data_IF_381282378685
#
_entry.id   IF_381282378685
#
_cell.length_a   1.000
_cell.length_b   1.000
_cell.length_c   1.000
_cell.angle_alpha   90.00
_cell.angle_beta   90.00
_cell.angle_gamma   90.00
#
_symmetry.space_group_name_H-M   'P 1'
#
loop_
_entity.id
_entity.type
_entity.pdbx_description
1 polymer ?
#
# COMPACT_ATOMS: atom_id res chain seq x y z
N UNK A 1 -12.95 2.52 -8.16
CA UNK A 1 -13.59 2.12 -7.66
C UNK A 1 -14.51 3.52 -7.42
N UNK A 2 -14.51 4.77 -6.72
CA UNK A 2 -15.18 5.95 -7.17
C UNK A 2 -15.43 5.84 -8.77
N UNK A 3 -14.58 6.21 -9.52
CA UNK A 3 -15.12 6.53 -10.80
C UNK A 3 -15.80 5.34 -11.15
N UNK A 4 -15.66 4.01 -10.67
CA UNK A 4 -16.51 2.62 -11.60
C UNK A 4 -18.07 2.85 -10.41
N UNK A 5 -18.58 3.82 -9.90
CA UNK A 5 -19.60 3.46 -9.22
C UNK A 5 -19.57 2.96 -7.95
N UNK A 6 -18.66 2.20 -7.15
CA UNK A 6 -18.50 2.09 -6.23
C UNK A 6 -18.80 2.27 -5.19
N UNK A 7 -19.87 1.95 -4.04
CA UNK A 7 -20.34 2.69 -2.87
C UNK A 7 -18.73 2.74 -2.55
N UNK A 8 -18.98 3.96 -1.23
CA UNK A 8 -17.90 4.31 -0.37
C UNK A 8 -17.59 3.63 0.79
N UNK A 9 -18.58 2.89 0.95
CA UNK A 9 -18.29 1.60 2.08
C UNK A 9 -17.31 0.91 1.89
N UNK A 10 -17.33 0.14 0.04
CA UNK A 10 -16.11 -0.56 0.10
C UNK A 10 -15.04 0.02 -0.71
N UNK A 11 -14.89 1.58 -0.61
CA UNK A 11 -13.88 1.93 -0.76
C UNK A 11 -13.05 2.10 0.64
N UNK A 12 -13.31 3.10 1.64
CA UNK A 12 -12.80 3.58 2.76
C UNK A 12 -13.47 3.07 4.35
N UNK A 13 -15.24 2.78 3.78
CA UNK A 13 -15.61 2.50 5.17
C UNK A 13 -15.76 1.19 6.02
N UNK A 14 -16.87 0.48 6.47
CA UNK A 14 -16.75 -0.37 7.53
C UNK A 14 -16.57 -1.51 6.67
N UNK A 15 -16.87 -1.94 5.86
CA UNK A 15 -16.92 -3.30 4.63
C UNK A 15 -15.17 -4.04 5.74
N UNK A 16 -15.84 -5.07 5.41
CA UNK A 16 -14.47 -6.16 5.33
C UNK A 16 -13.55 -5.68 4.03
N UNK A 17 -11.82 -6.16 4.22
CA UNK A 17 -10.91 -6.06 3.33
C UNK A 17 -11.46 -7.18 2.36
N UNK A 18 -12.08 -7.93 2.78
CA UNK A 18 -12.49 -9.47 1.63
C UNK A 18 -13.61 -8.85 0.86
N UNK A 19 -14.31 -8.10 1.46
CA UNK A 19 -15.57 -7.44 0.66
C UNK A 19 -14.97 -6.11 -0.22
N UNK A 20 -14.44 -5.47 0.18
CA UNK A 20 -13.29 -4.22 -0.76
C UNK A 20 -12.69 -5.13 -1.82
N UNK A 21 -12.15 -6.14 -1.55
CA UNK A 21 -11.12 -6.57 -2.26
C UNK A 21 -11.95 -7.12 -3.50
N UNK A 22 -13.05 -7.67 -3.23
CA UNK A 22 -14.18 -8.68 -4.54
C UNK A 22 -14.04 -7.09 -5.34
N UNK A 23 -14.93 -5.85 -4.33
CA UNK A 23 -15.39 -5.18 -5.01
C UNK A 23 -14.32 -4.14 -5.72
N UNK A 24 -13.17 -4.43 -5.74
CA UNK A 24 -11.90 -4.13 -6.43
C UNK A 24 -11.69 -4.81 -7.78
N UNK A 25 -11.59 -6.28 -7.40
CA UNK A 25 -11.85 -7.00 -8.42
C UNK A 25 -12.32 -7.09 -9.32
N UNK A 26 -13.75 -7.03 -9.27
CA UNK A 26 -14.76 -6.41 -10.16
C UNK A 26 -14.47 -5.51 -11.03
N UNK A 27 -13.77 -4.13 -10.28
CA UNK A 27 -13.61 -2.74 -11.04
C UNK A 27 -12.83 -3.15 -12.03
N UNK A 28 -11.05 -4.08 -11.97
CA UNK A 28 -10.23 -4.40 -12.49
C UNK A 28 -10.59 -4.15 -14.05
N UNK A 29 -11.71 -4.90 -14.44
CA UNK A 29 -11.80 -5.62 -16.06
C UNK A 29 -12.50 -3.63 -16.25
N UNK A 30 -13.04 -3.27 -15.66
CA UNK A 30 -13.07 -1.55 -16.42
C UNK A 30 -12.38 -0.33 -16.44
N UNK A 31 -10.57 -1.24 -16.08
CA UNK A 31 -9.71 -0.14 -15.68
C UNK A 31 -8.90 -0.46 -17.26
N UNK A 32 -9.22 -0.99 -18.29
CA UNK A 32 -7.88 -1.27 -19.45
C UNK A 32 -8.20 -0.13 -19.96
N UNK A 33 -6.63 0.43 -20.36
CA UNK A 33 -6.26 1.67 -20.93
C UNK A 33 -6.09 2.55 -19.81
N UNK A 34 -6.42 2.09 -18.31
CA UNK A 34 -5.64 2.57 -16.97
C UNK A 34 -4.47 2.48 -16.56
N UNK A 35 -3.56 3.15 -16.01
CA UNK A 35 -2.34 2.39 -15.44
C UNK A 35 -2.40 1.42 -14.47
N UNK A 36 -3.79 1.72 -13.50
CA UNK A 36 -3.87 0.65 -12.99
C UNK A 36 -3.96 -1.25 -13.26
N UNK A 37 -4.60 -0.89 -14.48
CA UNK A 37 -4.94 -2.61 -15.21
C UNK A 37 -3.42 -3.23 -15.39
N UNK A 38 -2.62 -2.62 -15.66
CA UNK A 38 -0.87 -2.75 -15.36
C UNK A 38 -0.01 -3.59 -14.22
N UNK A 39 -0.77 -2.00 -13.36
CA UNK A 39 0.35 -2.34 -12.26
C UNK A 39 -0.66 -3.42 -10.98
N UNK A 40 -1.85 -4.07 -11.41
CA UNK A 40 -2.41 -4.83 -10.75
C UNK A 40 -1.79 -6.26 -11.10
N UNK A 41 -1.37 -6.52 -12.26
CA UNK A 41 -0.77 -7.72 -13.23
C UNK A 41 0.68 -7.32 -13.21
N UNK A 42 1.12 -6.43 -12.91
CA UNK A 42 2.49 -6.68 -12.68
C UNK A 42 2.80 -6.87 -10.92
N UNK A 43 2.22 -6.33 -10.26
CA UNK A 43 2.30 -6.66 -9.06
C UNK A 43 1.69 -8.13 -8.56
N UNK A 44 0.71 -8.36 -9.06
CA UNK A 44 0.51 -10.25 -8.74
C UNK A 44 1.85 -11.13 -9.54
N UNK A 45 2.60 -10.54 -10.60
CA UNK A 45 3.34 -10.97 -11.21
C UNK A 45 4.91 -10.91 -10.03
N UNK A 46 4.93 -9.99 -9.80
CA UNK A 46 6.16 -9.59 -8.71
C UNK A 46 5.86 -8.95 -7.37
N UNK A 47 5.62 -9.52 -6.29
CA UNK A 47 6.45 -10.21 -5.69
C UNK A 47 5.69 -11.90 -5.72
N UNK A 48 4.64 -11.62 -6.22
CA UNK A 48 3.83 -13.20 -5.58
C UNK A 48 3.65 -14.52 -6.66
N UNK A 49 4.44 -14.13 -7.40
CA UNK A 49 4.85 -14.63 -8.54
C UNK A 49 3.83 -15.67 -10.13
N UNK A 50 2.52 -14.89 -9.53
CA UNK A 50 1.33 -14.80 -10.34
C UNK A 50 1.05 -14.76 -11.88
N UNK A 51 1.68 -15.70 -12.68
CA UNK A 51 1.44 -14.97 -14.36
C UNK A 51 0.10 -15.81 -14.57
N UNK A 52 0.10 -15.15 -16.04
CA UNK A 52 -0.91 -15.48 -16.67
C UNK A 52 -2.63 -15.92 -16.50
N UNK A 53 -2.93 -14.51 -15.35
CA UNK A 53 -4.01 -14.68 -14.93
C UNK A 53 -4.65 -13.60 -15.26
N UNK A 54 -5.76 -12.80 -14.98
CA UNK A 54 -6.72 -11.88 -14.88
C UNK A 54 -7.21 -11.40 -13.50
N UNK A 55 -6.93 -10.53 -12.98
CA UNK A 55 -7.39 -10.10 -11.99
C UNK A 55 -9.21 -9.89 -12.31
N UNK A 56 -10.17 -10.61 -12.23
CA UNK A 56 -11.51 -10.54 -12.24
C UNK A 56 -12.57 -10.89 -10.84
N UNK A 57 -13.70 -10.96 -11.34
CA UNK A 57 -14.65 -12.49 -10.14
C UNK A 57 -14.44 -13.40 -9.94
N UNK A 58 -14.07 -13.65 -11.22
CA UNK A 58 -13.93 -15.33 -11.68
C UNK A 58 -12.50 -16.04 -11.19
N UNK A 59 -11.25 -14.90 -10.49
CA UNK A 59 -10.35 -15.62 -10.50
C UNK A 59 -10.25 -14.92 -8.57
N UNK A 60 -10.79 -14.29 -8.67
CA UNK A 60 -10.40 -13.31 -7.02
C UNK A 60 -10.25 -14.42 -6.30
N UNK A 61 -11.26 -15.24 -5.86
CA UNK A 61 -10.82 -16.18 -4.36
C UNK A 61 -9.02 -16.91 -4.76
N UNK A 62 -9.24 -17.70 -5.73
CA UNK A 62 -7.94 -18.25 -5.74
C UNK A 62 -6.54 -17.18 -5.89
N UNK A 63 -6.87 -15.76 -6.20
CA UNK A 63 -5.88 -14.72 -6.31
C UNK A 63 -5.85 -14.55 -4.50
N UNK A 64 -6.65 -14.30 -3.97
CA UNK A 64 -7.01 -13.81 -2.71
C UNK A 64 -6.44 -14.92 -1.65
N UNK A 65 -6.30 -16.28 -2.07
CA UNK A 65 -5.98 -17.38 -1.20
C UNK A 65 -4.67 -17.62 -1.35
N UNK A 66 -4.00 -17.66 -2.20
CA UNK A 66 -2.57 -17.73 -2.85
C UNK A 66 -2.03 -16.47 -2.24
N UNK A 67 -2.23 -15.48 -2.38
CA UNK A 67 -2.08 -13.80 -2.03
C UNK A 67 -1.67 -14.17 -0.03
N UNK A 68 -2.33 -14.45 0.95
CA UNK A 68 -2.72 -14.43 2.15
C UNK A 68 -1.53 -15.52 2.30
N UNK A 69 -1.49 -16.71 1.77
CA UNK A 69 -0.45 -17.76 1.86
C UNK A 69 0.90 -17.85 2.04
N UNK A 70 1.02 -16.31 0.94
CA UNK A 70 2.36 -16.12 0.85
C UNK A 70 2.66 -14.77 1.78
N UNK A 71 1.81 -13.92 2.04
CA UNK A 71 1.94 -13.19 3.05
C UNK A 71 2.10 -13.39 4.31
N UNK A 72 1.71 -14.34 4.83
CA UNK A 72 2.27 -15.16 5.97
C UNK A 72 3.82 -15.89 6.05
N UNK A 73 4.11 -15.74 5.02
CA UNK A 73 5.61 -15.95 4.96
C UNK A 73 6.46 -14.78 5.50
N UNK A 74 7.80 -15.40 5.75
CA UNK A 74 9.18 -14.41 6.55
C UNK A 74 8.92 -12.99 5.41
N UNK A 75 9.25 -13.92 3.76
CA UNK A 75 9.52 -13.37 2.33
C UNK A 75 8.86 -12.38 2.17
N UNK A 76 7.55 -12.19 2.78
CA UNK A 76 6.58 -11.21 2.32
C UNK A 76 6.37 -10.16 3.10
N UNK A 77 7.21 -10.21 4.77
CA UNK A 77 7.36 -9.66 5.54
C UNK A 77 7.78 -7.83 4.63
N UNK A 78 7.14 -6.61 5.07
CA UNK A 78 7.68 -5.44 4.47
C UNK A 78 9.22 -5.36 4.09
N UNK A 79 10.29 -5.98 4.85
CA UNK A 79 11.37 -5.92 4.79
C UNK A 79 12.03 -7.17 3.67
N UNK A 80 11.07 -8.68 3.61
CA UNK A 80 11.15 -9.28 2.71
C UNK A 80 11.16 -8.87 1.51
N UNK A 81 9.85 -8.16 1.29
CA UNK A 81 9.50 -7.48 -0.23
C UNK A 81 10.59 -6.95 -0.56
N UNK A 82 11.25 -6.09 0.28
CA UNK A 82 11.74 -4.91 -0.18
C UNK A 82 13.76 -5.40 -0.51
N UNK A 83 13.72 -6.84 -0.16
CA UNK A 83 14.82 -7.05 -0.32
C UNK A 83 14.20 -8.21 -1.76
N UNK A 84 13.03 -8.44 -1.62
CA UNK A 84 12.92 -9.17 -3.16
C UNK A 84 12.50 -8.93 -4.63
N UNK A 85 12.25 -7.36 -4.46
CA UNK A 85 12.41 -6.31 -5.03
C UNK A 85 13.51 -5.68 -5.57
N UNK A 86 14.80 -6.34 -4.98
CA UNK A 86 16.37 -5.63 -4.64
C UNK A 86 16.34 -4.21 -4.78
N UNK A 87 15.61 -4.08 -3.56
CA UNK A 87 15.48 -2.36 -3.00
C UNK A 87 16.68 -2.30 -2.25
N UNK A 88 17.71 -0.66 -2.49
CA UNK A 88 18.97 -0.36 -1.93
C UNK A 88 18.84 0.61 -1.20
N UNK A 89 18.02 1.22 -1.45
CA UNK A 89 17.36 2.66 -0.82
C UNK A 89 16.15 3.32 -0.76
N UNK A 90 15.36 3.50 0.19
CA UNK A 90 14.24 4.30 0.03
C UNK A 90 14.47 5.99 1.05
N UNK A 91 13.91 6.86 0.41
CA UNK A 91 13.52 8.00 0.84
C UNK A 91 11.95 7.92 1.64
N UNK A 92 11.91 8.30 2.35
CA UNK A 92 10.65 8.58 3.28
C UNK A 92 10.14 10.19 3.03
N UNK A 93 9.17 10.88 3.59
CA UNK A 93 8.59 11.98 3.43
C UNK A 93 8.12 12.15 4.52
N UNK A 94 8.93 13.68 5.30
CA UNK A 94 8.90 13.45 6.69
C UNK A 94 8.55 14.74 6.89
N UNK A 95 7.48 15.38 7.89
CA UNK A 95 7.11 16.38 8.24
C UNK A 95 8.70 17.44 8.70
N UNK A 96 9.12 18.31 9.05
CA UNK A 96 9.85 19.05 10.00
C UNK A 96 10.20 18.91 11.40
N UNK A 97 8.73 18.79 12.31
CA UNK A 97 8.80 18.34 13.32
C UNK A 97 8.48 16.69 14.04
N UNK A 98 8.65 16.10 13.20
CA UNK A 98 8.56 14.47 13.01
C UNK A 98 9.87 13.63 13.85
N UNK A 99 9.47 12.95 14.75
CA UNK A 99 10.66 12.59 15.72
C UNK A 99 11.78 11.95 15.20
N UNK A 100 11.37 11.21 14.15
CA UNK A 100 11.96 10.16 13.28
C UNK A 100 12.53 8.80 13.98
N UNK A 101 11.68 8.69 14.86
CA UNK A 101 12.41 7.47 15.65
C UNK A 101 12.36 5.99 15.07
N UNK A 102 11.87 5.92 13.94
CA UNK A 102 11.49 4.58 13.32
C UNK A 102 12.77 4.84 12.68
N UNK A 103 13.19 5.67 11.91
CA UNK A 103 14.43 5.70 11.10
C UNK A 103 15.89 5.21 12.48
N UNK A 104 15.73 6.11 13.61
CA UNK A 104 16.85 5.66 14.33
C UNK A 104 16.47 4.00 14.55
N UNK A 105 15.91 3.92 14.92
CA UNK A 105 15.62 2.04 15.00
C UNK A 105 15.86 1.30 13.68
N UNK A 106 15.28 1.80 12.81
CA UNK A 106 15.82 1.04 11.17
C UNK A 106 17.92 1.26 10.97
N UNK A 107 18.09 2.12 11.41
CA UNK A 107 19.76 2.76 11.33
C UNK A 107 20.56 1.89 11.94
N UNK A 108 19.76 1.23 13.47
CA UNK A 108 20.48 0.83 14.73
C UNK A 108 20.34 -1.09 13.93
N UNK A 109 19.03 -1.26 13.30
CA UNK A 109 19.27 -2.98 12.77
C UNK A 109 20.60 -3.04 12.27
N UNK A 110 21.32 -4.17 12.61
CA UNK A 110 22.64 -4.39 11.15
C UNK A 110 21.95 -5.53 10.53
N UNK A 111 20.70 -6.24 10.79
CA UNK A 111 20.34 -7.25 10.25
C UNK A 111 19.67 -6.77 8.66
N UNK A 112 19.49 -5.58 9.09
CA UNK A 112 18.63 -4.69 7.75
C UNK A 112 19.24 -4.20 6.97
N UNK A 113 20.00 -3.85 5.33
CA UNK A 113 21.02 -3.73 4.93
C UNK A 113 20.42 -2.39 3.32
N UNK A 114 18.86 -2.32 3.79
CA UNK A 114 18.22 -1.51 3.13
C UNK A 114 18.50 0.05 3.96
N UNK A 115 18.95 1.00 3.12
CA UNK A 115 19.16 2.47 3.42
C UNK A 115 17.87 2.82 3.83
N UNK A 116 17.23 3.05 4.71
CA UNK A 116 15.70 4.35 4.88
C UNK A 116 16.34 5.47 5.26
N UNK A 117 16.26 6.53 4.66
CA UNK A 117 16.55 7.75 4.77
C UNK A 117 15.43 8.92 4.91
N UNK A 118 15.51 9.66 5.66
CA UNK A 118 14.20 10.61 5.88
C UNK A 118 14.53 11.82 4.34
N UNK A 119 13.13 12.44 4.00
CA UNK A 119 13.14 13.61 3.19
C UNK A 119 12.61 14.39 3.31
N UNK A 120 12.69 15.93 4.13
CA UNK A 120 12.36 17.01 4.60
C UNK A 120 11.14 17.41 3.39
N UNK A 121 10.35 17.27 4.10
CA UNK A 121 8.86 18.10 3.85
C UNK A 121 8.08 19.00 4.48
N UNK A 122 8.21 20.51 3.87
CA UNK A 122 7.78 21.60 4.65
C UNK A 122 6.63 22.15 3.87
N UNK A 123 5.82 21.65 4.03
CA UNK A 123 4.21 22.07 3.12
C UNK A 123 3.84 22.62 4.10
N UNK A 124 3.28 22.31 5.37
CA UNK A 124 2.43 22.66 6.27
C UNK A 124 2.52 24.19 7.11
N UNK A 125 4.12 24.72 7.29
CA UNK A 125 4.71 25.23 7.47
C UNK A 125 5.08 26.36 6.52
N UNK A 126 4.15 26.49 5.11
CA UNK A 126 4.64 27.47 4.24
C UNK A 126 3.83 27.63 3.74
N UNK A 127 2.99 27.55 4.06
CA UNK A 127 1.67 27.83 3.70
C UNK A 127 0.87 29.01 4.23
N UNK A 128 0.98 29.94 4.62
CA UNK A 128 0.78 31.02 5.69
C UNK A 128 -1.18 31.26 5.46
N UNK A 129 -1.61 31.00 3.98
CA UNK A 129 -3.16 31.17 3.85
C UNK A 129 -3.99 29.98 4.10
N UNK A 130 -3.54 29.17 4.61
CA UNK A 130 -4.43 27.87 5.30
C UNK A 130 -5.39 28.30 6.54
N UNK A 131 -6.36 28.81 6.43
CA UNK A 131 -7.30 28.64 7.45
C UNK A 131 -7.26 27.57 8.66
N UNK A 132 -7.30 27.16 9.87
CA UNK A 132 -7.47 26.24 10.93
C UNK A 132 -7.84 25.32 10.34
N UNK A 133 -7.89 24.61 9.48
CA UNK A 133 -8.75 23.07 9.33
C UNK A 133 -8.58 22.42 10.04
N UNK A 134 -10.10 22.64 11.13
CA UNK A 134 -10.25 21.71 12.36
C UNK A 134 -9.20 20.36 11.89
N UNK A 135 -8.86 19.82 13.57
CA UNK A 135 -7.73 18.72 13.32
C UNK A 135 -8.79 17.23 12.57
N UNK A 136 -9.90 17.33 12.19
CA UNK A 136 -10.18 15.85 11.48
C UNK A 136 -9.83 15.77 10.43
N UNK A 137 -8.47 15.79 9.86
CA UNK A 137 -8.24 15.51 8.64
C UNK A 137 -7.08 14.07 9.08
N UNK A 138 -7.67 13.45 10.07
CA UNK A 138 -6.68 12.39 10.18
C UNK A 138 -7.49 11.13 10.10
N UNK A 139 -8.64 10.83 9.38
CA UNK A 139 -9.33 10.44 8.64
C UNK A 139 -8.90 9.93 7.26
N UNK A 140 -8.37 10.61 6.57
CA UNK A 140 -8.30 10.34 4.86
C UNK A 140 -6.93 9.84 4.12
N UNK A 141 -6.08 9.10 5.52
CA UNK A 141 -4.71 8.32 5.40
C UNK A 141 -5.54 6.93 5.63
N UNK A 142 -6.59 6.75 5.88
CA UNK A 142 -7.15 5.10 5.51
C UNK A 142 -7.40 5.00 4.57
N UNK A 143 -6.95 5.81 3.30
CA UNK A 143 -7.59 5.27 1.68
C UNK A 143 -6.24 3.74 1.43
N UNK A 144 -7.06 2.54 1.43
CA UNK A 144 -6.85 1.31 0.91
C UNK A 144 -6.94 1.56 -0.92
N UNK A 145 -5.66 2.51 -1.29
CA UNK A 145 -5.63 2.01 -2.76
C UNK A 145 -4.43 0.70 -2.46
N UNK A 146 -4.92 -0.39 -3.54
CA UNK A 146 -4.49 -1.79 -3.58
C UNK A 146 -2.80 -2.04 -3.64
N UNK A 147 -2.85 -0.89 -4.06
CA UNK A 147 -1.16 -0.73 -4.14
C UNK A 147 -0.58 -0.70 -2.75
N UNK A 148 -0.62 -0.30 -1.63
CA UNK A 148 -0.67 -0.43 -0.08
C UNK A 148 -1.06 -1.16 0.70
N UNK A 149 -2.34 -2.26 0.29
CA UNK A 149 -3.09 -2.81 1.13
C UNK A 149 -2.13 -4.70 1.87
N UNK A 150 -1.63 -4.83 0.73
CA UNK A 150 -0.34 -6.04 0.97
C UNK A 150 0.53 -5.64 2.32
N UNK A 151 0.56 -4.32 2.75
CA UNK A 151 1.55 -4.28 3.82
C UNK A 151 0.66 -4.04 5.19
N UNK A 152 -0.49 -4.39 5.50
CA UNK A 152 -1.15 -4.05 6.69
C UNK A 152 -1.36 -5.19 7.51
N UNK A 153 -0.96 -6.49 6.63
CA UNK A 153 -0.90 -7.73 6.92
C UNK A 153 0.78 -7.97 7.18
N UNK A 154 1.45 -7.15 6.87
CA UNK A 154 3.05 -7.32 6.94
C UNK A 154 3.67 -7.24 9.00
N UNK A 155 3.79 -8.01 9.67
CA UNK A 155 3.70 -7.70 10.97
C UNK A 155 4.86 -6.30 10.79
N UNK A 156 4.83 -5.76 11.49
CA UNK A 156 4.94 -4.29 11.85
C UNK A 156 6.72 -4.54 12.55
N UNK A 157 7.68 -3.88 12.05
CA UNK A 157 8.73 -3.73 12.62
C UNK A 157 9.08 -3.72 14.53
#
# INVERSE_FOLDING_TARGET
>A
MRTNGVPERLCTGDASDREKFDAWAAAVPHTIGNPLYHWTHLELRRPFGITGKLLSPSTADEIWDQCNDLLAQDAFSARGIMKQMNVKMVGTTDDPIDSLEHHAVVAKDTSFDIKVLPSWRRIKHSTLNRRPLMTTWRSWVRCPIPIFAVLRTCKAL
#
